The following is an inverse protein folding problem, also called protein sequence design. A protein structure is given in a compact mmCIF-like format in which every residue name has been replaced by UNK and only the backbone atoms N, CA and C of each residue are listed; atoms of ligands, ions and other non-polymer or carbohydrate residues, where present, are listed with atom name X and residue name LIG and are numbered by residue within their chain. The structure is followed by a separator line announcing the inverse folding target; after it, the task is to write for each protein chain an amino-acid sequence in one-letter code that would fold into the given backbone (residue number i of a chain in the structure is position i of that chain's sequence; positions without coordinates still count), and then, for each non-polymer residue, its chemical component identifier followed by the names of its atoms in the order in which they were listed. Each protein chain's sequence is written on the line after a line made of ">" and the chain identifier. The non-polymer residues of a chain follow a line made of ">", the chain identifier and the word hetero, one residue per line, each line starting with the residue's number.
data_IF_202900275606
#
_entry.id   IF_202900275606
#
_cell.length_a   1.000
_cell.length_b   1.000
_cell.length_c   1.000
_cell.angle_alpha   90.00
_cell.angle_beta   90.00
_cell.angle_gamma   90.00
#
_symmetry.space_group_name_H-M   'P 1'
#
loop_
_entity.id
_entity.type
_entity.pdbx_description
1 polymer ?
#
# COMPACT_ATOMS: atom_id res chain seq x y z
N UNK A 1 -4.77 31.66 -15.38
CA UNK A 1 -4.60 30.73 -15.00
C UNK A 1 -3.82 29.62 -16.26
N UNK A 2 -4.01 30.54 -17.52
CA UNK A 2 -3.34 30.10 -18.60
C UNK A 2 -1.73 30.26 -18.51
N UNK A 3 -1.53 31.01 -18.49
CA UNK A 3 -0.20 31.74 -18.53
C UNK A 3 0.45 30.92 -17.26
N UNK A 4 0.63 30.24 -16.58
CA UNK A 4 1.31 29.62 -14.94
C UNK A 4 1.87 27.92 -15.99
N UNK A 5 0.48 27.56 -16.87
CA UNK A 5 0.54 26.20 -17.27
C UNK A 5 1.90 25.89 -18.76
N UNK A 6 2.18 26.94 -19.04
CA UNK A 6 3.31 27.03 -19.78
C UNK A 6 5.26 26.68 -19.71
N UNK A 7 5.15 27.39 -18.63
CA UNK A 7 6.34 26.94 -17.92
C UNK A 7 6.76 26.04 -17.33
N UNK A 8 6.12 25.08 -17.26
CA UNK A 8 6.63 23.72 -17.24
C UNK A 8 6.05 22.93 -18.08
N UNK A 9 7.36 21.86 -18.63
CA UNK A 9 6.58 20.70 -19.82
C UNK A 9 5.57 19.62 -19.11
N UNK A 10 4.59 19.13 -19.61
CA UNK A 10 3.94 18.42 -19.08
C UNK A 10 4.55 16.81 -19.27
N UNK A 11 4.14 16.42 -17.87
CA UNK A 11 5.08 15.00 -17.84
C UNK A 11 4.51 13.91 -18.88
N UNK A 12 5.43 12.78 -19.13
CA UNK A 12 5.24 12.24 -19.50
C UNK A 12 4.17 10.92 -19.56
N UNK A 13 5.12 10.73 -18.12
CA UNK A 13 4.60 9.49 -17.43
C UNK A 13 4.48 10.22 -15.85
N UNK A 14 3.37 9.14 -15.13
CA UNK A 14 3.17 9.35 -13.45
C UNK A 14 3.48 8.24 -12.91
N UNK A 15 3.99 8.23 -11.90
CA UNK A 15 4.61 7.27 -11.01
C UNK A 15 3.15 7.72 -9.82
N UNK A 16 2.10 7.04 -9.36
CA UNK A 16 1.29 7.17 -8.52
C UNK A 16 1.63 6.03 -7.29
N UNK A 17 2.23 6.44 -6.06
CA UNK A 17 2.74 5.45 -4.75
C UNK A 17 1.87 5.50 -3.83
N UNK A 18 0.99 4.65 -3.57
CA UNK A 18 0.05 4.38 -2.64
C UNK A 18 0.80 3.78 -1.11
N UNK A 19 0.93 4.64 -0.29
CA UNK A 19 1.10 4.02 0.97
C UNK A 19 0.33 4.21 2.20
N UNK A 20 -0.56 2.78 2.25
CA UNK A 20 -1.52 2.35 3.03
C UNK A 20 -1.36 3.03 4.73
N UNK A 21 -2.03 4.25 5.26
CA UNK A 21 -1.70 4.42 6.85
C UNK A 21 -0.65 5.29 7.09
N UNK A 22 0.09 5.74 6.11
CA UNK A 22 1.47 6.41 6.22
C UNK A 22 1.07 7.83 7.01
N UNK A 23 1.75 8.37 8.05
CA UNK A 23 1.68 9.03 8.68
C UNK A 23 2.94 10.04 8.63
N UNK A 24 2.98 11.53 8.58
CA UNK A 24 3.95 12.39 8.97
C UNK A 24 4.12 12.37 10.46
N UNK A 25 3.84 12.28 11.45
CA UNK A 25 3.82 12.10 12.38
C UNK A 25 5.22 10.69 12.98
N UNK A 26 5.36 10.49 12.03
CA UNK A 26 6.34 8.86 11.93
C UNK A 26 7.26 8.79 11.08
N UNK A 27 6.76 10.00 9.39
CA UNK A 27 7.52 9.86 8.49
C UNK A 27 8.56 11.14 8.27
N UNK A 28 8.47 12.48 9.10
CA UNK A 28 9.06 13.48 9.49
C UNK A 28 9.99 13.50 10.68
N UNK A 29 9.92 12.77 11.72
CA UNK A 29 11.18 12.35 12.60
C UNK A 29 12.23 11.02 12.01
N UNK A 30 12.04 10.34 11.17
CA UNK A 30 12.72 9.90 10.54
C UNK A 30 13.27 10.18 9.29
N UNK A 31 13.03 11.14 8.25
CA UNK A 31 13.56 12.28 7.72
C UNK A 31 14.63 12.79 8.21
N UNK A 32 14.05 13.82 9.26
CA UNK A 32 14.91 14.24 9.96
C UNK A 32 16.42 13.04 10.48
N UNK A 33 15.99 12.90 10.66
CA UNK A 33 16.93 11.37 11.58
C UNK A 33 18.23 11.10 10.25
N UNK A 34 17.12 11.43 8.57
CA UNK A 34 18.32 10.89 7.68
C UNK A 34 17.57 9.16 7.23
N UNK A 35 16.67 9.01 7.60
CA UNK A 35 16.49 7.05 7.93
C UNK A 35 15.21 7.25 6.73
N UNK A 36 14.66 8.17 5.82
CA UNK A 36 14.12 8.03 4.66
C UNK A 36 14.41 8.81 3.63
N UNK A 37 15.91 8.87 2.74
CA UNK A 37 16.53 9.67 2.20
C UNK A 37 15.78 9.68 1.00
N UNK A 38 14.73 9.37 0.01
CA UNK A 38 13.94 8.69 -0.93
C UNK A 38 12.33 10.10 -0.72
N UNK A 39 11.77 9.99 0.49
CA UNK A 39 10.95 10.66 0.78
C UNK A 39 11.47 11.78 0.74
N UNK A 40 12.61 12.46 1.68
CA UNK A 40 13.36 13.26 1.70
C UNK A 40 13.34 14.01 0.79
N UNK A 41 14.25 13.23 -0.62
CA UNK A 41 14.36 14.10 -1.69
C UNK A 41 12.74 14.43 -2.39
N UNK A 42 12.21 13.32 -2.68
CA UNK A 42 10.31 13.94 -3.27
C UNK A 42 10.24 15.27 -2.37
N UNK A 43 9.73 14.96 -0.96
CA UNK A 43 9.39 16.51 -0.29
C UNK A 43 10.76 17.62 -0.40
N UNK A 44 11.94 17.96 -0.62
CA UNK A 44 13.02 18.49 -1.02
C UNK A 44 12.68 19.11 -2.49
N UNK A 45 12.12 18.55 -3.70
CA UNK A 45 12.26 18.75 -4.88
C UNK A 45 10.88 18.99 -5.29
N UNK A 46 10.04 19.06 -4.63
CA UNK A 46 8.55 19.22 -5.29
C UNK A 46 7.52 19.99 -4.32
N UNK A 47 6.30 19.39 -4.22
CA UNK A 47 5.39 19.59 -3.18
C UNK A 47 4.76 18.57 -2.27
N UNK A 48 4.70 18.79 -0.99
CA UNK A 48 4.18 18.03 0.06
C UNK A 48 2.90 18.91 0.95
N UNK A 49 2.63 17.70 1.73
CA UNK A 49 2.00 18.41 2.57
C UNK A 49 1.03 17.01 3.53
N UNK A 50 0.02 17.17 4.40
CA UNK A 50 -1.00 16.36 5.07
C UNK A 50 -2.07 16.25 3.78
N UNK A 51 -2.11 15.23 3.40
CA UNK A 51 -3.54 14.45 2.61
C UNK A 51 -4.42 14.51 3.74
N UNK A 52 -6.25 15.35 3.66
CA UNK A 52 -7.35 15.69 4.34
C UNK A 52 -7.85 14.30 3.73
N UNK A 53 -7.89 12.77 4.50
CA UNK A 53 -9.01 12.13 4.64
C UNK A 53 -10.83 12.27 4.42
N UNK A 54 -11.32 11.35 3.83
CA UNK A 54 -12.60 11.38 3.50
C UNK A 54 -13.16 9.77 4.35
N UNK A 55 -13.98 10.62 5.74
CA UNK A 55 -15.16 9.68 6.63
C UNK A 55 -15.76 8.86 6.20
N UNK A 56 -15.76 7.81 6.20
CA UNK A 56 -15.44 6.74 7.39
C UNK A 56 -14.12 6.33 6.87
N UNK A 57 -12.93 6.88 7.68
CA UNK A 57 -11.58 6.30 6.90
C UNK A 57 -11.23 5.01 6.61
N UNK A 58 -11.85 4.42 5.95
CA UNK A 58 -12.18 2.73 5.30
C UNK A 58 -11.29 3.04 3.87
N UNK A 59 -10.19 1.92 3.59
CA UNK A 59 -8.58 2.13 2.62
C UNK A 59 -9.82 1.47 1.22
N UNK A 60 -10.65 0.38 1.40
CA UNK A 60 -11.32 0.37 0.06
C UNK A 60 -11.81 1.49 -0.72
N UNK A 61 -12.64 2.20 0.54
CA UNK A 61 -13.60 3.37 -0.20
C UNK A 61 -12.31 4.24 -0.31
N UNK A 62 -11.55 4.55 0.42
CA UNK A 62 -10.68 5.84 -0.03
C UNK A 62 -9.51 5.76 -1.47
N UNK A 63 -9.15 4.37 -1.58
CA UNK A 63 -8.37 3.97 -2.87
C UNK A 63 -9.27 3.59 -3.71
N UNK A 64 -10.47 3.58 -3.60
CA UNK A 64 -11.25 3.82 -5.04
C UNK A 64 -11.81 5.44 -5.56
N UNK A 65 -12.00 6.08 -4.27
CA UNK A 65 -11.69 8.11 -3.96
C UNK A 65 -10.85 8.29 -4.94
N UNK A 66 -9.32 8.05 -4.71
CA UNK A 66 -8.07 8.50 -5.47
C UNK A 66 -8.29 7.60 -6.37
N UNK A 67 -8.46 6.80 -7.16
CA UNK A 67 -8.55 6.00 -8.41
C UNK A 67 -9.69 6.75 -9.27
N UNK A 68 -10.57 7.42 -8.52
CA UNK A 68 -11.79 7.88 -9.57
C UNK A 68 -11.98 9.32 -9.24
N UNK A 69 -11.40 9.94 -8.47
CA UNK A 69 -12.08 11.70 -8.25
C UNK A 69 -13.14 11.72 -7.41
N UNK A 70 -14.08 10.53 -7.06
CA UNK A 70 -14.89 10.16 -7.06
C UNK A 70 -15.77 10.18 -5.53
N UNK A 71 -16.45 10.75 -4.49
CA UNK A 71 -17.32 10.31 -3.47
C UNK A 71 -17.68 8.81 -3.65
N UNK A 72 -17.93 7.87 -2.26
CA UNK A 72 -18.02 6.34 -2.06
C UNK A 72 -19.42 6.46 -2.63
N UNK A 73 -20.34 7.47 -2.29
CA UNK A 73 -21.79 6.97 -3.32
C UNK A 73 -21.56 7.28 -4.74
N UNK A 74 -20.81 8.08 -5.00
CA UNK A 74 -20.54 7.90 -6.92
C UNK A 74 -19.76 6.74 -7.41
N UNK A 75 -18.43 6.16 -6.85
CA UNK A 75 -17.97 4.89 -7.08
C UNK A 75 -18.63 3.43 -6.59
N UNK A 76 -19.49 4.02 -6.00
CA UNK A 76 -19.83 2.65 -5.00
C UNK A 76 -19.21 1.38 -4.31
N UNK A 77 -18.23 1.90 -3.76
CA UNK A 77 -17.28 1.25 -3.37
C UNK A 77 -17.27 1.56 -2.03
N UNK A 78 -17.85 1.41 -0.65
CA UNK A 78 -18.17 1.29 0.29
C UNK A 78 -17.45 0.78 1.61
N UNK A 79 -16.81 0.06 1.31
CA UNK A 79 -15.97 -0.86 2.34
C UNK A 79 -15.70 -2.11 1.71
N UNK A 80 -15.38 -3.05 3.25
CA UNK A 80 -14.80 -4.10 2.59
C UNK A 80 -15.43 -5.41 2.07
N UNK A 81 -16.97 -5.09 2.53
CA UNK A 81 -17.94 -6.26 1.55
C UNK A 81 -18.82 -5.44 1.36
N UNK A 82 -19.72 -6.26 0.65
CA UNK A 82 -20.89 -5.76 0.07
C UNK A 82 -22.12 -7.48 0.53
N UNK A 83 -23.23 -6.71 0.13
CA UNK A 83 -24.33 -7.60 0.26
C UNK A 83 -24.35 -8.74 -1.27
N UNK A 84 -24.30 -9.54 -1.51
CA UNK A 84 -24.10 -10.25 -3.11
C UNK A 84 -25.85 -10.44 -3.17
N UNK A 85 -26.45 -9.71 -3.73
CA UNK A 85 -27.95 -9.63 -4.54
C UNK A 85 -28.34 -10.72 -4.97
N UNK A 86 -27.71 -11.94 -5.07
CA UNK A 86 -27.90 -13.18 -5.56
C UNK A 86 -28.33 -14.41 -4.20
N UNK A 87 -27.62 -14.12 -3.22
CA UNK A 87 -27.36 -14.73 -1.99
C UNK A 87 -28.13 -14.46 -0.63
N UNK A 88 -27.90 -12.94 -0.67
CA UNK A 88 -27.89 -12.12 0.63
C UNK A 88 -27.04 -12.45 1.51
N UNK A 89 -26.00 -13.22 0.83
CA UNK A 89 -24.92 -13.25 2.12
C UNK A 89 -23.54 -11.89 1.44
N UNK A 90 -22.60 -12.14 3.05
CA UNK A 90 -22.22 -10.68 2.65
C UNK A 90 -20.49 -11.36 2.16
N UNK A 91 -20.19 -10.93 0.88
CA UNK A 91 -18.70 -10.88 -0.03
C UNK A 91 -17.64 -9.85 0.02
N UNK A 92 -16.78 -10.29 -0.52
CA UNK A 92 -15.91 -9.06 -0.47
C UNK A 92 -16.47 -8.32 -1.65
N UNK A 93 -15.70 -6.71 -1.81
CA UNK A 93 -15.73 -6.32 -2.54
C UNK A 93 -15.06 -6.80 -4.05
N UNK A 94 -15.56 -6.35 -5.19
CA UNK A 94 -14.34 -6.79 -6.35
C UNK A 94 -14.29 -5.64 -7.45
N UNK A 95 -13.32 -5.28 -7.79
CA UNK A 95 -13.59 -4.22 -9.41
C UNK A 95 -14.95 -4.12 -10.18
N UNK A 96 -15.82 -5.27 -10.30
CA UNK A 96 -17.14 -5.23 -10.75
C UNK A 96 -18.54 -4.15 -10.33
N UNK A 97 -17.76 -3.84 -9.40
CA UNK A 97 -18.83 -3.08 -8.49
C UNK A 97 -18.62 -1.55 -8.25
N UNK A 98 -17.63 -1.38 -8.70
CA UNK A 98 -17.32 0.31 -9.34
C UNK A 98 -18.17 0.73 -10.14
N UNK A 99 -19.15 1.72 -9.83
CA UNK A 99 -19.79 1.98 -10.55
C UNK A 99 -19.31 3.22 -11.53
N UNK A 100 -18.03 3.49 -11.92
CA UNK A 100 -17.32 4.55 -12.55
C UNK A 100 -15.75 4.47 -12.88
N UNK A 101 -15.78 4.80 -14.21
CA UNK A 101 -14.11 4.52 -14.67
C UNK A 101 -13.11 5.20 -14.01
N UNK A 102 -11.98 4.56 -13.11
CA UNK A 102 -10.87 4.60 -12.81
C UNK A 102 -9.84 5.34 -13.71
N UNK A 103 -8.94 6.29 -13.07
CA UNK A 103 -8.03 6.28 -14.47
C UNK A 103 -7.31 6.19 -14.92
N UNK A 104 -7.18 4.87 -14.76
CA UNK A 104 -6.66 3.82 -16.04
C UNK A 104 -7.14 3.58 -17.01
N UNK A 105 -8.83 3.32 -16.68
CA UNK A 105 -9.46 3.20 -17.60
C UNK A 105 -9.72 4.09 -18.84
N UNK A 106 -9.59 5.71 -18.34
CA UNK A 106 -9.73 6.91 -18.62
C UNK A 106 -8.44 7.04 -19.52
N UNK A 107 -7.39 6.62 -19.06
CA UNK A 107 -6.37 6.46 -20.39
C UNK A 107 -6.19 5.72 -21.10
N UNK A 108 -6.55 4.37 -21.09
CA UNK A 108 -6.47 3.63 -21.95
C UNK A 108 -7.69 4.02 -22.72
N UNK A 109 -8.79 4.17 -22.77
CA UNK A 109 -9.60 5.39 -24.00
C UNK A 109 -8.76 6.28 -24.44
N UNK A 110 -7.79 7.22 -24.08
CA UNK A 110 -7.01 7.79 -24.69
C UNK A 110 -5.62 7.62 -25.24
N UNK A 111 -5.19 6.30 -25.51
CA UNK A 111 -4.68 5.45 -26.15
C UNK A 111 -3.77 5.56 -24.70
N UNK A 112 -3.33 5.96 -23.79
CA UNK A 112 -2.24 5.47 -22.56
C UNK A 112 -1.77 4.72 -22.05
N UNK A 113 -1.06 3.77 -21.91
CA UNK A 113 -0.70 2.41 -21.34
C UNK A 113 -0.43 3.08 -20.10
N UNK A 114 -1.22 2.30 -19.20
CA UNK A 114 -1.43 2.46 -18.06
C UNK A 114 -0.79 0.68 -17.13
N UNK A 115 -0.17 0.72 -16.02
CA UNK A 115 -0.04 -0.68 -14.62
C UNK A 115 -0.83 -0.08 -13.98
N UNK A 116 -1.10 -1.19 -13.19
CA UNK A 116 -2.11 -1.11 -11.86
C UNK A 116 -1.69 -2.56 -11.05
N UNK A 117 -1.05 -2.37 -9.91
CA UNK A 117 -0.40 -3.25 -9.36
C UNK A 117 -1.01 -3.02 -7.43
N UNK A 118 -1.44 -4.19 -7.32
CA UNK A 118 -1.94 -4.38 -6.07
C UNK A 118 -3.10 -3.25 -5.24
N UNK A 119 -3.71 -2.78 -6.00
CA UNK A 119 -4.85 -1.32 -6.04
C UNK A 119 -6.12 -2.12 -5.06
N UNK A 120 -6.74 -1.51 -4.17
CA UNK A 120 -7.96 -2.12 -3.75
C UNK A 120 -8.77 -2.39 -4.45
N UNK A 121 -9.73 -3.07 -4.12
CA UNK A 121 -10.86 -3.80 -5.18
C UNK A 121 -11.00 -3.48 -6.41
N UNK A 122 -9.31 -4.00 -6.94
CA UNK A 122 -8.88 -4.59 -8.41
C UNK A 122 -9.20 -6.30 -9.28
N UNK A 123 -9.65 -6.48 -8.45
CA UNK A 123 -10.16 -8.17 -9.05
C UNK A 123 -11.59 -8.34 -8.91
N UNK A 124 -11.67 -9.10 -9.75
CA UNK A 124 -10.65 -9.30 -11.08
C UNK A 124 -10.07 -8.28 -11.82
N UNK A 125 -9.03 -8.68 -12.30
CA UNK A 125 -8.21 -8.23 -12.98
C UNK A 125 -8.66 -7.11 -14.38
N UNK A 126 -9.03 -6.00 -14.44
CA UNK A 126 -9.98 -5.05 -15.32
C UNK A 126 -9.33 -5.33 -17.15
N UNK A 127 -9.30 -5.11 -18.02
CA UNK A 127 -8.68 -5.08 -18.87
C UNK A 127 -8.35 -3.48 -19.09
N UNK A 128 -7.13 -3.41 -18.96
CA UNK A 128 -6.18 -1.64 -19.15
C UNK A 128 -5.07 -2.23 -19.84
N UNK A 129 -5.11 -0.89 -20.97
CA UNK A 129 -3.91 -0.98 -22.09
C UNK A 129 -2.68 -0.80 -21.52
N UNK A 130 -2.44 -2.11 -20.67
CA UNK A 130 -0.54 -2.02 -20.01
C UNK A 130 -0.94 -3.69 -19.13
N UNK A 131 -0.64 -3.32 -17.50
CA UNK A 131 -0.44 -4.35 -16.96
C UNK A 131 -1.66 -4.22 -15.79
N UNK A 132 -2.18 -5.27 -15.69
CA UNK A 132 -3.60 -4.79 -13.89
C UNK A 132 -2.78 -6.24 -13.10
N UNK A 133 -2.50 -6.11 -12.45
CA UNK A 133 -2.26 -7.06 -11.38
C UNK A 133 -3.24 -6.95 -9.86
N UNK A 134 -3.97 -7.59 -9.23
CA UNK A 134 -5.01 -7.26 -8.40
C UNK A 134 -4.40 -7.41 -6.87
N UNK A 135 -5.19 -7.27 -5.87
CA UNK A 135 -4.76 -7.08 -4.44
C UNK A 135 -5.02 -8.51 -4.15
N UNK A 136 -5.80 -9.36 -4.59
CA UNK A 136 -5.52 -10.66 -4.66
C UNK A 136 -4.49 -11.47 -4.92
N UNK A 137 -3.67 -10.93 -5.85
CA UNK A 137 -2.49 -11.67 -6.35
C UNK A 137 -1.35 -12.40 -4.98
N UNK A 138 -0.83 -11.34 -4.36
CA UNK A 138 0.10 -11.81 -2.96
C UNK A 138 -0.43 -12.69 -1.91
N UNK A 139 -1.52 -12.99 -1.94
CA UNK A 139 -2.47 -13.45 -0.90
C UNK A 139 -1.60 -14.75 -0.53
N UNK A 140 -0.87 -15.54 0.11
CA UNK A 140 -0.57 -17.06 0.82
C UNK A 140 -1.10 -17.67 0.99
N UNK A 141 -0.90 -18.70 0.41
CA UNK A 141 -1.83 -19.95 0.76
C UNK A 141 -1.34 -20.74 2.36
N UNK A 142 -1.90 -21.20 2.67
CA UNK A 142 -1.83 -22.18 4.04
C UNK A 142 -0.16 -22.70 3.49
N UNK A 143 0.95 -23.07 4.37
CA UNK A 143 2.22 -23.52 4.49
C UNK A 143 2.49 -25.17 4.10
N UNK A 144 3.06 -25.12 3.07
CA UNK A 144 2.90 -26.39 2.42
C UNK A 144 1.74 -26.62 1.14
N UNK A 145 0.97 -25.90 1.21
CA UNK A 145 -0.55 -26.32 0.09
C UNK A 145 0.18 -25.70 -0.97
N UNK A 146 -0.68 -26.42 -2.10
CA UNK A 146 -0.87 -25.47 -3.65
C UNK A 146 -1.19 -24.54 -3.24
N UNK A 147 -0.39 -23.58 -4.68
CA UNK A 147 -0.27 -22.10 -4.41
C UNK A 147 -0.82 -21.27 -5.63
N UNK A 148 -1.78 -22.36 -6.56
CA UNK A 148 -1.88 -21.32 -7.79
C UNK A 148 -2.64 -19.90 -8.07
N UNK A 149 -2.33 -19.60 -8.75
CA UNK A 149 -2.40 -18.09 -8.53
C UNK A 149 -4.47 -17.98 -9.18
N UNK A 150 -4.95 -16.96 -8.40
CA UNK A 150 -6.34 -16.93 -8.58
C UNK A 150 -6.93 -16.73 -10.04
N UNK A 151 -7.98 -17.36 -10.77
CA UNK A 151 -8.23 -16.46 -11.88
C UNK A 151 -8.73 -15.23 -12.01
N UNK A 152 -8.04 -14.24 -12.67
CA UNK A 152 -8.63 -12.78 -12.60
C UNK A 152 -7.60 -12.15 -12.24
N UNK A 153 -6.47 -12.88 -11.50
CA UNK A 153 -5.53 -11.84 -10.47
C UNK A 153 -4.61 -11.26 -11.50
N UNK A 154 -4.40 -11.57 -12.80
CA UNK A 154 -3.84 -10.85 -13.55
C UNK A 154 -3.98 -10.44 -14.72
N UNK A 155 -3.87 -9.12 -15.59
CA UNK A 155 -3.96 -9.09 -16.97
C UNK A 155 -3.07 -8.38 -18.01
N UNK A 156 -2.91 -8.82 -19.28
CA UNK A 156 -3.28 -9.82 -19.71
C UNK A 156 -2.62 -11.20 -19.41
N UNK A 157 -3.88 -11.92 -19.17
CA UNK A 157 -3.86 -13.74 -18.89
C UNK A 157 -2.64 -14.23 -19.38
N UNK A 158 -1.83 -13.94 -19.99
CA UNK A 158 -1.46 -14.87 -20.91
C UNK A 158 0.40 -14.09 -20.18
N UNK A 159 0.40 -13.15 -19.06
CA UNK A 159 1.33 -13.11 -18.44
C UNK A 159 1.32 -13.73 -16.67
N UNK A 160 0.07 -14.27 -16.90
CA UNK A 160 -0.06 -14.94 -15.10
C UNK A 160 0.51 -15.80 -14.65
N UNK A 161 1.42 -16.85 -15.63
CA UNK A 161 2.31 -17.83 -15.47
C UNK A 161 3.52 -17.02 -14.74
N UNK A 162 3.41 -15.98 -16.02
CA UNK A 162 5.01 -15.61 -15.20
C UNK A 162 5.23 -14.86 -14.04
N UNK A 163 3.70 -13.94 -14.02
CA UNK A 163 3.68 -12.97 -12.67
C UNK A 163 3.73 -14.22 -11.40
N UNK A 164 3.06 -15.58 -11.83
CA UNK A 164 3.12 -16.03 -10.51
C UNK A 164 4.51 -16.32 -10.17
N UNK A 165 5.63 -16.70 -10.78
CA UNK A 165 6.65 -17.16 -9.96
C UNK A 165 7.55 -15.67 -9.35
N UNK A 166 6.74 -14.67 -9.55
CA UNK A 166 7.29 -13.45 -8.91
C UNK A 166 7.11 -13.07 -7.63
N UNK A 167 5.83 -14.08 -6.94
CA UNK A 167 5.10 -13.78 -5.13
C UNK A 167 6.00 -14.81 -4.41
N UNK A 168 6.16 -14.20 -3.51
CA UNK A 168 6.78 -14.81 -2.84
C UNK A 168 6.16 -15.36 -1.34
N UNK A 169 6.52 -17.17 -0.66
CA UNK A 169 5.76 -17.09 0.32
C UNK A 169 6.59 -16.77 1.49
N UNK A 170 5.78 -16.89 3.13
CA UNK A 170 6.55 -16.34 3.67
C UNK A 170 7.74 -17.01 4.46
N UNK A 171 7.82 -18.61 4.64
CA UNK A 171 8.92 -18.95 4.32
C UNK A 171 10.09 -18.40 3.89
N UNK A 172 10.07 -17.95 2.17
CA UNK A 172 10.97 -17.75 1.61
C UNK A 172 11.71 -15.90 2.05
N UNK A 173 10.77 -15.70 2.60
CA UNK A 173 11.19 -14.40 3.51
C UNK A 173 12.59 -14.46 4.27
N UNK A 174 13.82 -13.71 3.88
CA UNK A 174 15.02 -13.99 4.32
C UNK A 174 14.79 -13.81 6.06
N UNK A 175 15.38 -14.66 6.65
CA UNK A 175 15.45 -14.21 8.36
C UNK A 175 15.75 -12.83 8.70
N UNK A 176 16.83 -12.42 7.64
CA UNK A 176 18.08 -11.54 8.01
C UNK A 176 16.82 -10.17 7.93
N UNK A 177 16.52 -10.15 6.93
CA UNK A 177 14.96 -9.11 7.08
C UNK A 177 13.98 -8.94 7.99
N UNK A 178 13.84 -10.12 8.94
CA UNK A 178 13.14 -10.07 9.69
C UNK A 178 13.66 -9.55 11.06
N UNK A 179 15.15 -9.47 10.92
CA UNK A 179 16.09 -9.04 11.86
C UNK A 179 16.22 -7.14 11.85
N UNK A 180 16.14 -7.13 11.03
CA UNK A 180 15.98 -5.37 10.50
C UNK A 180 14.41 -5.05 11.18
N UNK A 181 13.19 -5.77 11.60
CA UNK A 181 12.11 -5.25 12.36
C UNK A 181 12.73 -5.54 13.49
N UNK A 182 12.86 -7.08 13.70
CA UNK A 182 12.90 -7.43 15.20
C UNK A 182 14.53 -7.92 15.66
N UNK A 183 15.30 -7.43 16.42
CA UNK A 183 16.82 -7.64 16.17
C UNK A 183 16.83 -8.31 17.29
N UNK A 184 15.74 -9.03 17.99
CA UNK A 184 16.44 -10.02 19.11
C UNK A 184 15.01 -10.93 19.11
N UNK A 185 14.59 -11.35 17.05
CA UNK A 185 13.87 -12.88 17.62
C UNK A 185 14.11 -13.92 17.79
N UNK A 186 15.76 -14.61 17.66
CA UNK A 186 15.85 -15.63 18.75
C UNK A 186 15.70 -15.40 20.06
N UNK A 187 15.27 -14.75 20.96
CA UNK A 187 14.89 -14.75 22.03
C UNK A 187 13.28 -15.03 22.32
N UNK A 188 13.04 -15.07 21.20
CA UNK A 188 11.19 -15.04 20.85
C UNK A 188 10.91 -16.65 20.94
N UNK A 189 9.75 -16.69 21.41
CA UNK A 189 9.19 -18.09 21.41
C UNK A 189 8.27 -18.35 20.80
N UNK A 190 8.62 -18.61 19.23
CA UNK A 190 7.63 -19.12 18.26
C UNK A 190 6.32 -19.53 18.07
N UNK A 191 6.94 -20.24 19.02
CA UNK A 191 5.60 -21.71 18.88
C UNK A 191 4.21 -20.62 19.70
N UNK A 192 4.59 -19.32 21.04
CA UNK A 192 3.71 -18.95 21.68
C UNK A 192 3.28 -17.44 20.90
N UNK A 193 4.51 -16.84 20.54
CA UNK A 193 4.25 -15.89 19.64
C UNK A 193 4.24 -15.52 18.53
N UNK A 194 3.35 -15.07 17.40
CA UNK A 194 2.80 -15.63 16.21
C UNK A 194 3.16 -14.04 15.55
N UNK A 195 3.65 -13.22 16.42
CA UNK A 195 3.76 -11.89 15.60
C UNK A 195 4.86 -12.03 14.58
N UNK A 196 5.97 -12.65 14.85
CA UNK A 196 7.13 -12.32 13.93
C UNK A 196 6.99 -12.98 12.41
N UNK A 197 6.03 -14.54 12.79
CA UNK A 197 5.33 -15.50 11.64
C UNK A 197 4.27 -14.46 10.90
N UNK A 198 2.88 -13.10 11.20
CA UNK A 198 2.23 -12.39 10.49
C UNK A 198 3.63 -11.42 9.79
N UNK A 199 4.43 -10.76 10.68
CA UNK A 199 5.28 -9.93 9.86
C UNK A 199 5.78 -10.27 8.77
N UNK A 200 6.13 -11.67 8.31
CA UNK A 200 6.87 -12.72 7.42
C UNK A 200 5.60 -12.55 6.44
N UNK A 201 4.40 -12.27 6.49
CA UNK A 201 3.54 -13.06 5.60
C UNK A 201 3.51 -11.72 4.93
N UNK A 202 2.96 -10.81 5.72
CA UNK A 202 3.36 -9.17 5.43
C UNK A 202 4.45 -8.98 4.49
N UNK A 203 5.44 -9.42 4.80
CA UNK A 203 6.63 -8.69 4.12
C UNK A 203 6.68 -9.81 2.66
N UNK A 204 6.14 -10.59 2.77
CA UNK A 204 5.86 -11.81 1.45
C UNK A 204 4.90 -11.11 0.73
N UNK A 205 4.03 -10.82 1.19
CA UNK A 205 2.41 -9.99 0.27
C UNK A 205 3.37 -8.92 -0.14
N UNK A 206 4.01 -7.84 0.67
CA UNK A 206 4.69 -6.51 -0.07
C UNK A 206 5.58 -6.46 -1.27
N UNK A 207 6.42 -7.88 -1.07
CA UNK A 207 7.49 -7.83 -1.99
C UNK A 207 7.23 -8.41 -3.38
N UNK A 208 5.85 -9.49 -2.91
CA UNK A 208 5.10 -9.86 -4.21
C UNK A 208 4.74 -8.75 -5.02
N UNK A 209 3.96 -7.78 -4.62
CA UNK A 209 3.38 -6.84 -5.46
C UNK A 209 4.51 -6.05 -5.78
N UNK A 210 5.44 -5.89 -5.33
CA UNK A 210 6.51 -4.73 -5.85
C UNK A 210 7.32 -5.47 -6.23
N UNK A 211 7.54 -6.92 -6.54
CA UNK A 211 8.06 -7.51 -7.76
C UNK A 211 7.09 -7.49 -8.97
N UNK A 212 5.87 -7.67 -9.06
CA UNK A 212 5.34 -7.41 -10.26
C UNK A 212 5.12 -6.06 -10.25
N UNK A 213 5.40 -4.54 -9.98
CA UNK A 213 5.76 -3.72 -10.00
C UNK A 213 6.91 -3.39 -10.76
N UNK A 214 8.29 -3.88 -10.54
CA UNK A 214 9.13 -3.73 -11.21
C UNK A 214 8.82 -4.85 -12.55
N UNK A 215 8.63 -5.70 -12.55
CA UNK A 215 8.64 -6.70 -13.47
C UNK A 215 7.67 -5.80 -15.02
N UNK A 216 6.37 -5.29 -14.46
CA UNK A 216 6.08 -4.50 -15.37
C UNK A 216 6.44 -3.37 -15.68
N UNK A 217 7.47 -2.68 -15.00
CA UNK A 217 7.95 -1.32 -15.53
C UNK A 217 9.31 -2.31 -16.25
N UNK A 218 9.88 -3.18 -16.28
CA UNK A 218 10.80 -3.54 -17.16
C UNK A 218 10.28 -3.92 -18.13
N UNK A 219 9.02 -3.95 -18.83
CA UNK A 219 8.39 -4.69 -20.16
C UNK A 219 8.45 -3.48 -20.99
N UNK A 220 8.87 -2.28 -20.58
CA UNK A 220 8.67 -1.07 -21.81
C UNK A 220 8.06 -0.25 -21.01
N UNK A 221 8.03 1.15 -21.69
CA UNK A 221 7.45 2.62 -21.52
C UNK A 221 5.72 2.10 -21.27
N UNK A 222 5.70 2.62 -19.73
CA UNK A 222 3.63 3.25 -19.58
C UNK A 222 3.81 4.73 -19.27
N UNK A 223 2.77 5.24 -20.32
CA UNK A 223 2.26 6.93 -19.06
C UNK A 223 1.59 6.64 -17.58
N UNK A 224 1.59 5.43 -17.29
CA UNK A 224 1.02 5.71 -15.87
C UNK A 224 0.65 4.47 -15.43
N UNK A 225 1.96 4.65 -14.13
CA UNK A 225 1.93 3.38 -13.01
C UNK A 225 0.81 3.98 -11.89
N UNK A 226 0.40 2.99 -11.24
CA UNK A 226 0.09 3.10 -10.07
C UNK A 226 0.19 1.44 -9.23
N UNK A 227 0.82 1.68 -7.81
CA UNK A 227 1.41 0.68 -7.01
C UNK A 227 0.60 1.15 -5.58
N UNK A 228 0.31 0.09 -5.13
CA UNK A 228 -0.60 0.29 -3.85
C UNK A 228 0.05 -0.96 -2.89
N UNK A 229 0.43 0.03 -1.68
CA UNK A 229 1.37 -0.87 -0.47
C UNK A 229 0.22 -0.91 0.81
N UNK A 230 -0.08 -2.05 1.17
CA UNK A 230 -1.17 -2.30 2.09
C UNK A 230 0.04 -2.10 3.25
N UNK A 231 1.39 -2.44 3.58
CA UNK A 231 2.05 -2.85 4.11
C UNK A 231 2.45 -1.97 5.79
N UNK A 232 2.31 -0.63 5.69
CA UNK A 232 2.76 0.53 6.92
C UNK A 232 1.19 0.18 7.51
N UNK A 233 -0.17 -0.23 6.48
CA UNK A 233 -1.45 0.55 7.53
C UNK A 233 -1.00 -0.72 8.30
N UNK A 234 -0.69 -1.83 7.85
CA UNK A 234 -0.78 -3.57 8.18
C UNK A 234 0.09 -3.44 9.86
N UNK A 235 1.50 -3.37 9.43
CA UNK A 235 2.31 -3.24 10.75
C UNK A 235 1.54 -2.14 11.50
N UNK A 236 0.97 -1.25 11.57
CA UNK A 236 0.88 0.23 12.40
C UNK A 236 -0.60 -0.89 12.99
N UNK A 237 -1.28 -1.61 12.41
CA UNK A 237 -2.62 -2.69 13.17
C UNK A 237 -1.86 -3.50 14.32
N UNK A 238 -0.92 -4.07 13.88
CA UNK A 238 -0.31 -5.30 14.69
C UNK A 238 0.49 -4.96 15.83
N UNK A 239 1.26 -3.77 15.49
CA UNK A 239 2.60 -3.55 15.96
C UNK A 239 2.85 -2.28 16.81
N UNK A 240 1.56 -1.30 16.33
CA UNK A 240 1.61 0.21 17.21
C UNK A 240 1.31 0.58 18.24
N UNK A 241 1.31 -0.84 19.20
CA UNK A 241 0.89 -0.56 20.55
C UNK A 241 2.61 -0.97 21.28
N UNK A 242 3.32 -1.22 20.36
CA UNK A 242 5.16 -1.14 20.44
C UNK A 242 5.53 -0.15 20.32
N UNK A 243 5.02 0.96 19.36
CA UNK A 243 5.78 2.48 19.34
C UNK A 243 5.99 3.44 20.27
N UNK A 244 7.17 3.63 20.38
CA UNK A 244 7.55 4.77 21.65
C UNK A 244 6.27 5.65 21.77
N UNK A 245 5.88 6.56 22.47
CA UNK A 245 6.92 5.94 24.35
C UNK A 245 6.10 4.61 24.32
N UNK A 246 6.58 3.66 25.49
CA UNK A 246 5.99 2.54 25.45
C UNK A 246 4.45 3.18 26.51
N UNK A 247 3.53 2.33 26.71
CA UNK A 247 1.83 2.13 27.08
C UNK A 247 2.05 1.38 27.74
N UNK A 248 1.55 1.63 29.76
CA UNK A 248 2.57 1.30 30.69
C UNK A 248 1.07 -0.57 30.93
N UNK A 249 0.43 -0.69 29.54
CA UNK A 249 -0.46 -1.72 30.02
C UNK A 249 0.38 -3.16 28.59
N UNK A 250 1.63 -2.05 28.21
CA UNK A 250 2.48 -2.82 27.45
C UNK A 250 3.62 -3.49 28.34
N UNK A 251 3.51 -4.81 28.25
CA UNK A 251 5.06 -5.40 28.83
C UNK A 251 6.10 -4.94 28.56
N UNK A 252 7.14 -4.81 29.39
CA UNK A 252 8.60 -4.06 28.84
C UNK A 252 9.33 -4.81 28.04
N UNK A 253 9.59 -6.38 27.88
CA UNK A 253 10.04 -7.31 27.30
C UNK A 253 9.38 -7.55 25.88
N UNK A 254 8.11 -7.49 25.90
CA UNK A 254 6.99 -7.37 24.52
C UNK A 254 7.77 -5.64 23.98
N UNK A 255 7.70 -4.56 24.74
CA UNK A 255 7.69 -3.64 23.99
C UNK A 255 9.73 -3.44 23.46
N UNK A 256 10.77 -3.92 23.94
CA UNK A 256 11.68 -4.12 23.78
C UNK A 256 11.85 -4.91 22.78
N UNK A 257 11.17 -6.24 22.45
CA UNK A 257 11.17 -6.53 21.23
C UNK A 257 10.69 -6.24 19.89
N UNK A 258 9.48 -5.52 20.07
CA UNK A 258 8.92 -4.84 18.94
C UNK A 258 8.73 -3.17 18.52
N UNK A 259 9.20 -2.61 19.61
CA UNK A 259 9.11 -0.99 19.14
C UNK A 259 10.03 -0.57 18.38
N UNK A 260 10.53 -1.19 17.46
CA UNK A 260 11.29 -0.45 16.05
C UNK A 260 10.35 -1.05 14.60
N UNK A 261 9.47 -2.09 14.81
CA UNK A 261 8.64 -2.95 13.75
C UNK A 261 8.18 -1.80 13.00
N UNK A 262 7.40 -0.79 13.37
CA UNK A 262 6.63 0.69 12.88
C UNK A 262 7.91 1.02 11.62
N UNK A 263 8.54 1.69 12.24
CA UNK A 263 9.76 2.56 12.03
C UNK A 263 10.53 1.83 10.62
N UNK A 264 10.68 0.36 11.37
CA UNK A 264 11.57 -0.13 10.21
C UNK A 264 10.53 -0.34 8.67
N UNK A 265 9.09 -0.63 8.73
CA UNK A 265 8.37 -0.60 7.92
C UNK A 265 8.28 0.47 6.49
N UNK A 266 8.77 1.82 7.56
CA UNK A 266 8.56 3.09 6.86
C UNK A 266 10.25 3.49 6.33
N UNK A 267 11.22 2.66 6.41
CA UNK A 267 12.45 2.49 6.05
C UNK A 267 12.62 1.86 5.06
N UNK A 268 11.74 0.46 5.01
CA UNK A 268 11.68 -0.30 4.39
C UNK A 268 10.81 -0.09 2.65
N UNK A 269 9.77 0.66 2.91
CA UNK A 269 9.05 1.36 2.25
C UNK A 269 9.78 2.58 1.56
N UNK A 270 10.67 3.03 2.00
CA UNK A 270 11.30 4.15 1.48
C UNK A 270 12.32 2.97 0.34
N UNK A 271 12.79 1.93 0.77
CA UNK A 271 14.18 1.02 0.27
C UNK A 271 13.23 0.87 -1.11
N UNK A 272 12.13 0.48 -1.09
CA UNK A 272 11.34 0.08 -2.43
C UNK A 272 10.76 1.25 -3.32
N UNK A 273 10.96 2.32 -2.31
CA UNK A 273 10.47 3.80 -3.23
C UNK A 273 11.92 3.91 -4.59
N UNK A 274 13.01 3.78 -3.73
CA UNK A 274 14.32 4.19 -4.40
C UNK A 274 14.05 2.87 -5.73
N UNK A 275 13.55 1.90 -5.92
CA UNK A 275 13.80 1.04 -7.10
C UNK A 275 12.66 1.52 -7.97
N UNK A 276 11.19 2.13 -7.57
CA UNK A 276 10.82 2.33 -8.53
C UNK A 276 10.89 3.64 -9.05
N UNK A 277 11.65 5.24 -7.96
CA UNK A 277 11.94 5.79 -8.70
C UNK A 277 13.95 5.91 -9.51
N UNK A 278 14.10 4.38 -9.84
CA UNK A 278 15.29 4.33 -10.55
C UNK A 278 14.65 4.39 -11.41
N UNK A 279 13.09 3.63 -12.18
CA UNK A 279 12.37 3.80 -13.66
C UNK A 279 12.18 4.99 -13.55
N UNK A 280 12.19 6.26 -12.66
CA UNK A 280 11.83 7.46 -13.22
C UNK A 280 12.63 7.87 -13.80
N UNK A 281 12.42 8.98 -15.07
CA UNK A 281 12.98 9.81 -16.13
C UNK A 281 12.81 11.04 -15.50
N UNK A 282 13.47 12.05 -16.52
CA UNK A 282 13.60 13.33 -16.33
C UNK A 282 11.87 14.09 -16.46
N UNK A 283 10.98 13.22 -17.08
CA UNK A 283 9.64 13.81 -18.16
C UNK A 283 8.85 12.84 -17.04
N UNK A 284 9.33 12.17 -15.30
CA UNK A 284 7.97 11.53 -15.20
C UNK A 284 7.91 12.27 -13.60
N UNK A 285 6.57 12.56 -13.56
CA UNK A 285 5.93 12.97 -11.98
C UNK A 285 5.82 11.85 -11.13
N UNK A 286 6.36 12.08 -9.84
CA UNK A 286 6.07 10.60 -9.06
C UNK A 286 5.07 11.06 -8.22
N UNK A 287 3.99 10.90 -7.89
CA UNK A 287 3.12 11.36 -6.89
C UNK A 287 2.97 10.48 -5.64
N UNK A 288 3.47 10.51 -4.28
CA UNK A 288 3.48 9.62 -3.19
C UNK A 288 1.96 10.13 -2.43
N UNK A 289 1.30 9.28 -2.03
CA UNK A 289 -0.07 9.51 -1.37
C UNK A 289 -0.82 8.61 -0.23
N UNK A 290 -1.09 8.82 0.86
CA UNK A 290 -1.72 7.79 1.97
C UNK A 290 -3.07 8.25 1.99
N UNK A 291 -4.10 6.79 2.05
CA UNK A 291 -5.17 7.58 2.51
C UNK A 291 -6.06 8.16 3.68
N UNK A 292 -5.19 7.60 4.55
CA UNK A 292 -5.14 8.07 6.12
C UNK A 292 -3.90 7.87 6.82
N UNK A 293 -3.97 8.66 8.21
CA UNK A 293 -2.82 8.66 8.81
C UNK A 293 -3.19 7.74 9.99
N UNK A 294 -1.92 7.66 11.58
CA UNK A 294 -1.92 6.58 12.06
C UNK A 294 -1.90 7.20 13.73
N UNK A 295 -2.57 7.05 14.31
CA UNK A 295 -2.49 7.23 15.94
C UNK A 295 -1.47 6.36 16.43
N UNK A 296 -0.11 7.21 16.33
CA UNK A 296 1.16 6.86 17.25
C UNK A 296 1.18 7.27 18.51
N UNK A 297 0.37 8.20 18.97
CA UNK A 297 0.51 8.98 20.25
C UNK A 297 0.10 8.86 21.20
N UNK A 298 -0.57 9.61 22.31
CA UNK A 298 -1.16 9.83 23.77
C UNK A 298 -2.94 9.16 23.03
N UNK A 299 -3.24 8.97 21.97
CA UNK A 299 -4.31 9.31 20.56
C UNK A 299 -4.89 7.52 21.06
N UNK A 300 -3.54 6.74 20.96
CA UNK A 300 -3.51 5.56 20.43
C UNK A 300 -4.83 4.50 20.97
N UNK A 301 -5.23 3.56 20.47
CA UNK A 301 -6.94 3.15 21.55
C UNK A 301 -6.70 2.28 22.15
N UNK A 302 -7.14 2.49 22.71
CA UNK A 302 -7.32 1.71 24.64
C UNK A 302 -8.11 0.16 24.35
N UNK A 303 -8.77 0.32 22.83
CA UNK A 303 -10.03 -0.82 23.07
C UNK A 303 -10.19 -0.60 21.52
N UNK A 304 -10.30 -1.87 20.87
CA UNK A 304 -10.63 -1.83 19.31
C UNK A 304 -12.60 -2.21 19.52
N UNK A 305 -13.59 -1.10 19.18
CA UNK A 305 -14.63 -1.46 18.77
C UNK A 305 -15.20 -2.74 18.46
N UNK A 306 -15.88 -3.74 18.74
CA UNK A 306 -16.08 -4.79 18.19
C UNK A 306 -18.02 -4.70 17.27
N UNK A 307 -17.73 -3.73 16.29
CA UNK A 307 -18.35 -3.28 14.94
C UNK A 307 -17.47 -3.99 13.83
N UNK A 308 -18.00 -3.94 12.89
CA UNK A 308 -17.60 -3.49 11.35
C UNK A 308 -16.85 -2.38 11.38
N UNK A 309 -15.94 -2.47 10.85
CA UNK A 309 -14.70 -1.37 10.57
C UNK A 309 -14.18 -1.21 12.16
N UNK A 310 -14.63 -1.50 13.18
CA UNK A 310 -13.99 -1.20 14.50
C UNK A 310 -12.68 -0.56 14.46
N UNK A 311 -11.30 -1.33 13.69
CA UNK A 311 -9.96 -1.20 13.62
C UNK A 311 -9.87 0.63 13.10
N UNK A 312 -10.99 0.69 12.31
CA UNK A 312 -10.75 2.23 11.58
C UNK A 312 -10.52 3.24 12.92
N UNK A 313 -10.80 3.12 14.17
CA UNK A 313 -10.74 4.16 15.11
C UNK A 313 -8.99 4.03 15.22
N UNK A 314 -8.14 3.74 14.56
CA UNK A 314 -6.61 3.80 14.62
C UNK A 314 -6.66 4.71 13.86
N UNK A 315 -7.51 5.21 12.91
CA UNK A 315 -6.83 5.82 11.63
C UNK A 315 -7.38 7.65 11.46
N UNK A 316 -6.38 8.19 11.55
CA UNK A 316 -6.45 9.44 11.52
C UNK A 316 -6.54 10.26 10.06
N UNK A 317 -7.31 11.44 9.89
CA UNK A 317 -8.21 12.05 9.31
C UNK A 317 -7.08 13.16 7.99
N UNK A 318 -5.58 12.18 8.55
CA UNK A 318 -4.50 13.03 7.36
C UNK A 318 -3.48 11.60 7.29
N UNK A 319 -3.92 11.88 6.09
CA UNK A 319 -2.40 10.95 5.26
C UNK A 319 -0.91 11.84 5.23
N UNK A 320 -0.31 11.28 3.93
CA UNK A 320 0.71 11.59 3.71
C UNK A 320 0.73 12.02 2.32
N UNK A 321 0.98 13.30 1.78
CA UNK A 321 0.97 13.51 0.31
C UNK A 321 2.49 14.11 -0.08
N UNK A 322 3.36 13.83 -1.25
CA UNK A 322 4.28 14.32 -1.61
C UNK A 322 4.25 14.13 -3.40
N UNK A 323 4.59 15.32 -3.77
CA UNK A 323 5.11 15.28 -5.33
C UNK A 323 5.88 15.72 -5.91
N UNK A 324 6.84 15.11 -7.12
CA UNK A 324 7.75 15.47 -7.71
C UNK A 324 8.27 15.22 -9.11
N UNK A 325 8.81 16.23 -9.92
CA UNK A 325 8.58 15.54 -11.50
C UNK A 325 7.96 17.28 -12.04
N UNK A 326 8.23 17.38 -13.86
CA UNK A 326 7.68 18.70 -13.88
C UNK A 326 6.17 18.86 -14.08
#
# INVERSE_FOLDING_TARGET
>A
MSAILSAYPPAKRVILVGWDGADWKIASPLMDAGELPQLANLVANGASGPLASLPPYLSPMLWNSIATGKYADQHGILGFTTTDPATGRLAAITSTQRKCKALWNILGEHGLTAHVLGWFASHPAENVTGVCVTESFPRPAAKGAPWPLAPGSVHPSALAAEFAELRLRPEDVNPDILRLFIPRIAEIDLTKDKRPEQLAIRLAELYSVHNAAIASLDRGPCNFLAVYYHFIDWVCHDFMDFHPPRRAQVPEREFEFYRDVVNSAYRLQDLLLRDLLAHSGPDTTVVLCSDHGFHSDGRRPVRIPMVSAGIAIWHRAQGIFAAAGP
#
